data_IF_004194627367
#
_entry.id   IF_004194627367
#
_cell.length_a   1.000
_cell.length_b   1.000
_cell.length_c   1.000
_cell.angle_alpha   90.00
_cell.angle_beta   90.00
_cell.angle_gamma   90.00
#
_symmetry.space_group_name_H-M   'P 1'
#
loop_
_entity.id
_entity.type
_entity.pdbx_description
1 polymer ?
#
# COMPACT_ATOMS: atom_id res chain seq x y z
N UNK A 1 -54.08 -25.73 34.32
CA UNK A 1 -53.08 -25.45 34.42
C UNK A 1 -52.57 -26.21 33.32
N UNK A 2 -52.69 -25.82 31.76
CA UNK A 2 -52.33 -26.75 30.31
C UNK A 2 -52.06 -25.94 29.34
N UNK A 3 -52.07 -24.80 29.21
CA UNK A 3 -52.53 -23.78 28.01
C UNK A 3 -50.61 -23.83 27.26
N UNK A 4 -50.05 -23.99 28.39
CA UNK A 4 -48.58 -23.99 27.46
C UNK A 4 -47.79 -25.23 26.58
N UNK A 5 -48.63 -26.06 26.86
CA UNK A 5 -48.05 -27.41 26.27
C UNK A 5 -48.31 -27.37 25.02
N UNK A 6 -49.67 -26.64 24.71
CA UNK A 6 -50.41 -27.11 23.96
C UNK A 6 -50.23 -26.61 22.28
N UNK A 7 -49.46 -25.13 23.16
CA UNK A 7 -49.13 -24.20 21.77
C UNK A 7 -47.80 -24.45 21.24
N UNK A 8 -46.66 -25.27 21.87
CA UNK A 8 -45.55 -25.86 21.17
C UNK A 8 -45.72 -26.80 20.10
N UNK A 9 -46.83 -27.96 19.98
CA UNK A 9 -46.69 -28.87 19.12
C UNK A 9 -47.20 -28.01 17.67
N UNK A 10 -48.73 -27.09 17.81
CA UNK A 10 -48.67 -26.85 16.88
C UNK A 10 -48.01 -25.95 15.66
N UNK A 11 -47.07 -25.74 16.05
CA UNK A 11 -46.28 -25.02 15.34
C UNK A 11 -44.88 -26.43 13.99
N UNK A 12 -45.00 -27.34 14.61
CA UNK A 12 -44.69 -28.87 13.82
C UNK A 12 -45.51 -29.46 12.75
N UNK A 13 -46.83 -29.17 13.21
CA UNK A 13 -47.74 -30.09 12.19
C UNK A 13 -48.86 -29.46 10.94
N UNK A 14 -48.13 -28.41 10.62
CA UNK A 14 -48.50 -27.72 9.24
C UNK A 14 -47.86 -27.10 8.59
N UNK A 15 -46.38 -27.45 7.97
CA UNK A 15 -45.33 -27.17 7.31
C UNK A 15 -44.60 -28.43 6.53
N UNK A 16 -45.37 -28.15 5.37
CA UNK A 16 -45.07 -29.11 4.30
C UNK A 16 -43.31 -29.63 3.89
N UNK A 17 -42.74 -30.90 4.03
CA UNK A 17 -41.49 -31.10 4.24
C UNK A 17 -40.69 -30.41 3.55
N UNK A 18 -40.67 -29.56 2.58
CA UNK A 18 -40.12 -28.92 1.39
C UNK A 18 -39.67 -27.49 2.21
N UNK A 19 -40.98 -27.24 3.35
CA UNK A 19 -40.50 -26.03 3.92
C UNK A 19 -39.01 -26.08 4.73
N UNK A 20 -38.97 -27.27 5.29
CA UNK A 20 -38.11 -27.79 6.49
C UNK A 20 -36.15 -27.64 5.57
N UNK A 21 -36.56 -28.16 4.11
CA UNK A 21 -35.34 -28.38 3.58
C UNK A 21 -34.86 -27.02 3.23
N UNK A 22 -36.09 -25.76 2.58
CA UNK A 22 -35.84 -24.68 2.22
C UNK A 22 -34.86 -23.76 3.63
N UNK A 23 -35.74 -24.09 4.60
CA UNK A 23 -35.17 -23.62 5.54
C UNK A 23 -33.77 -23.74 6.32
N UNK A 24 -33.35 -25.06 6.02
CA UNK A 24 -31.81 -25.67 6.09
C UNK A 24 -31.31 -25.10 4.85
N UNK A 25 -31.78 -24.66 3.55
CA UNK A 25 -30.64 -24.32 2.69
C UNK A 25 -30.32 -23.07 2.92
N UNK A 26 -31.82 -22.23 3.16
CA UNK A 26 -31.76 -20.53 3.66
C UNK A 26 -30.52 -20.60 5.09
N UNK A 27 -30.59 -21.46 6.10
CA UNK A 27 -29.15 -21.56 6.96
C UNK A 27 -27.84 -21.81 6.64
N UNK A 28 -27.63 -22.67 5.31
CA UNK A 28 -26.51 -22.97 5.04
C UNK A 28 -25.90 -21.84 3.93
N UNK A 29 -26.64 -21.06 3.54
CA UNK A 29 -26.94 -19.97 2.84
C UNK A 29 -25.88 -18.55 3.57
N UNK A 30 -26.92 -18.78 4.83
CA UNK A 30 -26.72 -17.59 5.72
C UNK A 30 -25.18 -17.58 6.10
N UNK A 31 -25.02 -19.01 6.59
CA UNK A 31 -23.67 -19.20 7.57
C UNK A 31 -22.33 -19.22 6.17
N UNK A 32 -22.96 -19.50 4.97
CA UNK A 32 -21.81 -19.24 3.83
C UNK A 32 -21.51 -17.83 3.88
N UNK A 33 -22.55 -16.89 3.85
CA UNK A 33 -22.17 -15.53 3.53
C UNK A 33 -21.61 -14.85 4.82
N UNK A 34 -22.47 -15.33 6.44
CA UNK A 34 -21.27 -14.73 7.64
C UNK A 34 -19.87 -15.07 7.22
N UNK A 35 -19.24 -16.23 6.77
CA UNK A 35 -18.16 -16.61 6.56
C UNK A 35 -17.14 -15.67 5.47
N UNK A 36 -17.84 -15.87 4.41
CA UNK A 36 -17.80 -14.57 3.06
C UNK A 36 -17.35 -13.35 3.84
N UNK A 37 -18.19 -12.87 4.50
CA UNK A 37 -18.00 -11.61 4.98
C UNK A 37 -16.56 -11.76 5.77
N UNK A 38 -16.66 -12.51 6.80
CA UNK A 38 -15.60 -12.65 7.80
C UNK A 38 -14.59 -12.49 7.47
N UNK A 39 -14.53 -13.56 6.33
CA UNK A 39 -12.82 -13.30 5.87
C UNK A 39 -12.25 -12.40 4.72
N UNK A 40 -13.46 -11.79 4.46
CA UNK A 40 -13.51 -10.74 3.09
C UNK A 40 -12.83 -9.45 4.47
N UNK A 41 -13.81 -9.26 5.38
CA UNK A 41 -13.16 -8.23 6.50
C UNK A 41 -11.88 -8.58 6.99
N UNK A 42 -11.43 -10.01 7.66
CA UNK A 42 -10.32 -9.60 7.70
C UNK A 42 -9.23 -9.70 6.85
N UNK A 43 -8.95 -9.89 5.54
CA UNK A 43 -7.89 -10.12 4.37
C UNK A 43 -8.07 -8.47 4.64
N UNK A 44 -9.17 -7.68 4.53
CA UNK A 44 -9.37 -6.23 4.57
C UNK A 44 -8.33 -5.32 5.23
N UNK A 45 -8.32 -6.20 6.42
CA UNK A 45 -8.00 -5.33 7.21
C UNK A 45 -6.49 -5.65 7.65
N UNK A 46 -5.71 -6.78 7.15
CA UNK A 46 -4.70 -7.68 7.26
C UNK A 46 -3.79 -6.52 5.82
N UNK A 47 -4.36 -6.66 4.73
CA UNK A 47 -4.29 -5.97 3.79
C UNK A 47 -4.46 -4.17 4.39
N UNK A 48 -4.90 -3.71 4.84
CA UNK A 48 -5.23 -2.37 5.47
C UNK A 48 -3.66 -1.97 6.35
N UNK A 49 -3.30 -2.70 7.37
CA UNK A 49 -2.46 -2.87 8.02
C UNK A 49 -1.19 -3.05 7.29
N UNK A 50 -0.96 -4.08 5.88
CA UNK A 50 0.13 -4.14 5.88
C UNK A 50 0.34 -2.93 4.89
N UNK A 51 -0.35 -2.52 4.55
CA UNK A 51 -1.07 -1.24 3.77
C UNK A 51 0.08 -0.13 4.43
N UNK A 52 -0.49 0.77 5.17
CA UNK A 52 0.04 1.52 6.23
C UNK A 52 1.53 1.42 6.73
N UNK A 53 1.77 0.56 7.24
CA UNK A 53 3.42 0.10 7.35
C UNK A 53 3.98 0.55 5.78
N UNK A 54 4.25 0.21 4.65
CA UNK A 54 4.38 0.49 3.32
C UNK A 54 4.49 2.33 3.72
N UNK A 55 3.40 2.48 3.59
CA UNK A 55 3.09 4.35 3.44
C UNK A 55 3.55 4.88 4.65
N UNK A 56 4.16 3.90 5.59
CA UNK A 56 4.92 5.14 7.01
C UNK A 56 6.76 5.09 5.90
N UNK A 57 6.83 3.96 5.50
CA UNK A 57 8.07 3.41 4.75
C UNK A 57 8.52 4.78 3.69
N UNK A 58 7.78 4.26 2.85
CA UNK A 58 7.48 5.28 1.61
C UNK A 58 7.83 7.16 2.02
N UNK A 59 7.13 7.58 3.18
CA UNK A 59 7.13 8.86 3.45
C UNK A 59 8.44 8.93 4.46
N UNK A 60 9.07 8.03 5.14
CA UNK A 60 10.07 8.06 5.62
C UNK A 60 11.39 7.95 4.76
N UNK A 61 10.86 7.45 3.18
CA UNK A 61 12.33 7.80 2.63
C UNK A 61 12.20 9.35 1.67
N UNK A 62 10.81 9.75 1.84
CA UNK A 62 10.82 11.12 1.21
C UNK A 62 11.16 12.14 2.31
N UNK A 63 11.05 12.14 3.32
CA UNK A 63 11.57 12.73 4.92
C UNK A 63 13.41 12.73 4.99
N UNK A 64 13.74 11.39 5.41
CA UNK A 64 15.24 11.19 5.69
C UNK A 64 15.87 10.72 4.46
N UNK A 65 15.58 10.07 3.63
CA UNK A 65 16.21 9.80 2.30
C UNK A 65 16.75 11.05 1.61
N UNK A 66 15.35 11.81 0.66
CA UNK A 66 15.54 12.84 -0.06
C UNK A 66 16.40 14.15 0.59
N UNK A 67 15.99 14.07 1.94
CA UNK A 67 17.22 15.03 3.11
C UNK A 67 18.60 14.94 2.99
N UNK A 68 19.23 13.40 3.15
CA UNK A 68 20.08 13.26 3.15
C UNK A 68 21.41 13.10 1.57
N UNK A 69 20.55 12.97 0.60
CA UNK A 69 21.30 13.19 -0.70
C UNK A 69 20.60 14.33 -1.10
N UNK A 70 19.51 15.23 -0.79
CA UNK A 70 19.76 16.58 -1.11
C UNK A 70 21.26 17.53 -0.20
N UNK A 71 21.38 17.14 0.92
CA UNK A 71 22.46 17.63 1.41
C UNK A 71 23.88 17.78 0.28
N UNK A 72 24.42 18.97 0.04
CA UNK A 72 24.92 19.08 -0.95
C UNK A 72 26.04 19.89 -0.23
N UNK A 73 26.59 19.27 1.90
CA UNK A 73 27.86 19.89 2.07
C UNK A 73 28.55 18.14 2.15
N UNK A 74 27.88 17.26 2.22
CA UNK A 74 28.78 16.36 1.67
C UNK A 74 29.48 16.09 0.63
N UNK A 75 30.75 15.50 1.17
CA UNK A 75 31.63 15.15 0.22
C UNK A 75 30.57 13.96 -0.87
N UNK A 76 31.30 13.90 -2.23
CA UNK A 76 31.24 12.82 -2.81
C UNK A 76 30.90 10.99 -2.53
N UNK A 77 32.39 11.18 -1.35
CA UNK A 77 32.23 9.49 -1.06
C UNK A 77 31.15 9.28 -0.04
N UNK A 78 30.44 10.22 0.89
CA UNK A 78 29.36 10.06 1.86
C UNK A 78 28.22 9.55 1.34
N UNK A 79 28.19 10.76 -0.02
CA UNK A 79 26.86 11.17 -0.35
C UNK A 79 26.83 9.04 -1.49
N UNK A 80 27.87 8.78 -2.07
CA UNK A 80 27.73 7.12 -2.30
C UNK A 80 27.57 6.65 -1.31
N UNK A 81 28.15 6.56 -0.20
CA UNK A 81 27.50 5.50 0.54
C UNK A 81 26.40 5.56 1.06
N UNK A 82 25.41 6.72 1.49
CA UNK A 82 24.36 7.19 1.88
C UNK A 82 23.12 6.24 0.85
N UNK A 83 23.58 6.72 -0.42
CA UNK A 83 22.80 5.97 -1.29
C UNK A 83 22.59 4.61 -1.46
N UNK A 84 24.20 4.03 -1.72
CA UNK A 84 24.05 2.76 -2.09
C UNK A 84 23.28 1.85 -0.57
N UNK A 85 23.84 2.44 0.55
CA UNK A 85 22.40 2.21 1.79
C UNK A 85 21.31 1.84 1.61
N UNK A 86 21.12 2.88 1.06
CA UNK A 86 19.64 3.30 0.95
C UNK A 86 18.67 2.92 -0.33
N UNK A 87 18.92 2.51 -1.41
CA UNK A 87 18.92 1.99 -2.79
C UNK A 87 17.75 0.87 -2.47
N UNK A 88 18.56 0.31 -1.93
CA UNK A 88 18.04 -1.49 -1.72
C UNK A 88 16.80 -1.42 -1.03
N UNK A 89 16.36 -0.58 0.08
CA UNK A 89 15.49 -0.65 0.69
C UNK A 89 13.86 0.16 0.39
N UNK A 90 14.60 1.13 -1.04
CA UNK A 90 13.70 1.52 -1.58
C UNK A 90 13.01 0.49 -2.63
N UNK A 91 14.01 -0.70 -3.10
CA UNK A 91 13.77 -1.10 -3.96
C UNK A 91 12.93 -2.59 -3.46
N UNK A 92 13.13 -2.92 -2.59
CA UNK A 92 12.16 -3.95 -1.51
C UNK A 92 11.03 -3.29 -1.23
N UNK A 93 10.94 -1.70 -1.23
CA UNK A 93 9.32 -1.61 -0.47
C UNK A 93 8.22 -1.11 -2.17
N UNK A 94 9.28 -0.74 -2.91
CA UNK A 94 8.27 -0.90 -4.17
C UNK A 94 8.04 -2.39 -5.07
N UNK A 95 8.90 -2.97 -4.66
CA UNK A 95 8.55 -4.66 -4.56
C UNK A 95 6.74 -5.13 -3.85
N UNK A 96 7.62 -4.37 -2.54
CA UNK A 96 6.19 -5.27 -1.67
C UNK A 96 4.90 -4.24 -1.90
N UNK A 97 5.12 -3.04 -1.83
CA UNK A 97 4.07 -2.58 -2.78
C UNK A 97 3.20 -2.74 -3.87
N UNK A 98 3.92 -3.19 -5.09
CA UNK A 98 3.64 -4.44 -5.97
C UNK A 98 2.95 -5.89 -5.82
N UNK A 99 3.57 -5.74 -5.15
CA UNK A 99 2.71 -7.16 -4.47
C UNK A 99 1.28 -6.99 -3.60
N UNK A 100 1.68 -6.37 -2.86
CA UNK A 100 0.78 -6.01 -2.20
C UNK A 100 -0.70 -5.57 -2.81
N UNK A 101 -0.76 -4.65 -4.04
CA UNK A 101 -1.56 -4.67 -5.09
C UNK A 101 -2.35 -5.90 -5.83
N UNK A 102 -1.26 -7.15 -5.97
CA UNK A 102 -1.90 -8.20 -6.61
C UNK A 102 -2.73 -9.07 -5.63
N UNK A 103 -2.16 -8.82 -4.09
CA UNK A 103 -2.89 -9.26 -3.21
C UNK A 103 -4.58 -8.43 -2.97
N UNK A 104 -4.60 -7.28 -3.57
CA UNK A 104 -5.71 -6.36 -3.14
C UNK A 104 -7.39 -7.29 -3.09
N UNK A 105 -7.99 -6.75 -1.90
CA UNK A 105 -9.35 -7.10 -1.90
C UNK A 105 -10.67 -6.49 -3.36
N UNK A 106 -9.77 -5.92 -3.22
CA UNK A 106 -10.62 -4.42 -4.75
C UNK A 106 -10.20 -4.02 -5.79
N UNK A 107 -10.23 -3.67 -6.92
CA UNK A 107 -9.39 -3.37 -7.40
C UNK A 107 -9.28 -1.34 -7.01
N UNK A 108 -10.28 -0.69 -6.68
CA UNK A 108 -9.83 0.55 -5.92
C UNK A 108 -8.50 0.13 -4.94
N UNK A 109 -8.09 -0.99 -4.04
CA UNK A 109 -7.42 -0.42 -3.07
C UNK A 109 -5.89 -1.33 -4.10
N UNK A 110 -6.30 -2.08 -5.55
CA UNK A 110 -5.41 -2.55 -5.92
C UNK A 110 -4.84 -1.35 -6.52
N UNK A 111 -4.93 -0.38 -6.60
CA UNK A 111 -4.18 1.10 -7.59
C UNK A 111 -3.65 1.37 -6.75
N UNK A 112 -4.41 2.09 -5.42
CA UNK A 112 -2.86 2.74 -4.47
C UNK A 112 -1.66 2.06 -4.28
N UNK A 113 -1.64 1.15 -4.09
CA UNK A 113 -0.17 0.22 -3.95
C UNK A 113 0.70 0.49 -5.06
N UNK A 114 0.23 0.53 -6.47
CA UNK A 114 0.36 0.88 -7.45
C UNK A 114 1.29 1.59 -7.73
N UNK A 115 0.38 3.23 -7.67
CA UNK A 115 0.95 4.66 -7.83
C UNK A 115 1.67 5.16 -6.68
N UNK A 116 1.50 4.16 -5.35
CA UNK A 116 2.44 4.66 -4.65
C UNK A 116 3.83 3.77 -5.05
N UNK A 117 4.19 2.60 -5.42
CA UNK A 117 5.77 2.04 -5.96
C UNK A 117 6.08 2.92 -7.32
N UNK A 118 4.84 2.99 -8.36
CA UNK A 118 5.59 4.28 -9.14
C UNK A 118 6.33 5.92 -8.45
N UNK A 119 5.57 5.84 -8.07
CA UNK A 119 5.85 7.00 -7.33
C UNK A 119 7.11 7.31 -6.27
N UNK A 120 7.33 6.04 -5.23
CA UNK A 120 8.69 5.74 -5.31
C UNK A 120 9.60 4.98 -6.20
N UNK A 121 9.10 4.22 -6.97
CA UNK A 121 10.50 4.33 -8.60
C UNK A 121 10.83 5.26 -9.08
N UNK A 122 9.52 6.56 -9.39
CA UNK A 122 10.09 7.86 -9.87
C UNK A 122 11.12 8.48 -9.13
N UNK A 123 11.13 8.80 -7.46
CA UNK A 123 12.15 9.41 -7.02
C UNK A 123 13.22 8.70 -6.99
N UNK A 124 13.19 7.40 -6.53
CA UNK A 124 14.58 6.34 -7.14
C UNK A 124 15.37 6.82 -8.33
N UNK A 125 14.57 7.01 -9.61
CA UNK A 125 15.79 7.15 -10.76
C UNK A 125 15.87 8.58 -10.91
N UNK A 126 14.86 9.66 -10.05
CA UNK A 126 15.56 11.06 -10.03
C UNK A 126 16.88 11.06 -9.01
N UNK A 127 16.87 10.13 -8.19
CA UNK A 127 17.84 10.18 -7.22
C UNK A 127 19.01 9.68 -8.02
N UNK A 128 19.01 8.66 -8.56
CA UNK A 128 20.17 8.05 -9.02
C UNK A 128 20.49 8.52 -10.28
N UNK A 129 20.21 9.52 -10.66
CA UNK A 129 20.46 10.33 -12.04
C UNK A 129 21.58 11.70 -11.48
N UNK A 130 20.76 12.13 -10.18
CA UNK A 130 22.01 13.76 -9.50
C UNK A 130 23.05 12.53 -8.97
N UNK A 131 23.03 11.33 -8.06
CA UNK A 131 24.05 10.79 -7.70
C UNK A 131 25.34 10.84 -8.82
N UNK A 132 25.08 10.16 -9.83
CA UNK A 132 25.75 10.02 -10.96
C UNK A 132 26.38 11.28 -11.63
N UNK A 133 25.25 12.07 -11.59
CA UNK A 133 25.90 13.52 -12.44
C UNK A 133 27.25 14.18 -11.17
N UNK A 134 26.67 13.93 -9.83
CA UNK A 134 27.79 14.39 -8.64
C UNK A 134 28.80 13.61 -8.55
N UNK A 135 28.94 12.35 -8.82
CA UNK A 135 30.00 11.35 -9.22
C UNK A 135 30.94 11.61 -10.39
N UNK A 136 30.40 12.01 -11.35
CA UNK A 136 31.05 12.14 -12.77
C UNK A 136 32.35 13.04 -12.53
N UNK A 137 31.99 13.77 -11.71
CA UNK A 137 33.17 15.12 -11.47
C UNK A 137 33.38 16.23 -12.20
N UNK A 138 33.39 17.64 -11.92
CA UNK A 138 32.83 18.65 -12.48
C UNK A 138 33.38 19.50 -13.56
N UNK A 139 33.20 19.25 -15.14
CA UNK A 139 33.17 20.03 -16.28
C UNK A 139 32.26 21.08 -16.06
N UNK A 140 33.26 22.23 -17.15
CA UNK A 140 32.34 24.01 -17.15
C UNK A 140 31.15 23.41 -17.55
N UNK A 141 29.56 24.21 -16.68
CA UNK A 141 28.63 24.06 -16.90
C UNK A 141 27.78 22.92 -16.33
N UNK A 142 28.27 21.87 -15.92
CA UNK A 142 28.15 20.79 -15.39
C UNK A 142 27.09 21.23 -14.00
N UNK A 143 27.28 22.89 -13.47
CA UNK A 143 26.70 23.30 -12.01
C UNK A 143 24.98 23.58 -12.35
N UNK A 144 25.03 24.36 -13.69
CA UNK A 144 23.67 24.40 -13.94
C UNK A 144 23.08 22.87 -14.04
N UNK A 145 23.44 22.00 -14.56
CA UNK A 145 22.76 20.34 -14.93
C UNK A 145 22.65 19.81 -13.35
N UNK A 146 23.46 20.08 -12.59
CA UNK A 146 23.47 19.83 -11.11
C UNK A 146 22.05 20.41 -10.51
N UNK A 147 22.03 21.52 -11.08
CA UNK A 147 20.99 22.47 -10.34
C UNK A 147 19.54 21.95 -10.61
N UNK A 148 19.34 21.56 -12.27
CA UNK A 148 18.24 20.86 -12.82
C UNK A 148 17.94 19.49 -12.10
N UNK A 149 18.90 18.68 -11.90
CA UNK A 149 18.79 17.99 -11.35
C UNK A 149 18.02 17.72 -10.51
N UNK A 150 18.61 18.54 -8.88
CA UNK A 150 18.09 18.79 -7.89
C UNK A 150 16.19 19.53 -7.72
N UNK A 151 16.07 20.19 -8.94
CA UNK A 151 14.81 20.53 -8.55
C UNK A 151 13.63 19.28 -9.45
N UNK A 152 14.34 18.38 -10.56
CA UNK A 152 13.86 17.11 -10.50
C UNK A 152 13.40 16.22 -9.20
N UNK A 153 14.79 15.67 -8.18
CA UNK A 153 14.16 15.52 -7.12
C UNK A 153 12.99 15.67 -6.58
N UNK A 154 13.27 17.16 -6.70
CA UNK A 154 12.64 18.01 -5.39
C UNK A 154 11.11 17.63 -5.68
N UNK A 155 10.36 17.72 -7.23
CA UNK A 155 9.14 17.57 -8.11
C UNK A 155 9.19 16.19 -7.83
N UNK A 156 9.70 15.50 -7.68
CA UNK A 156 9.47 13.70 -7.49
C UNK A 156 9.12 13.83 -6.08
N UNK A 157 9.73 14.01 -5.08
CA UNK A 157 9.38 14.14 -3.97
C UNK A 157 7.93 14.47 -3.28
N UNK A 158 7.80 15.86 -4.36
CA UNK A 158 6.07 16.64 -3.91
C UNK A 158 5.33 15.60 -4.97
N UNK A 159 5.41 14.91 -5.86
CA UNK A 159 4.71 13.86 -6.74
C UNK A 159 4.33 12.77 -5.50
N UNK A 160 5.77 12.46 -4.85
CA UNK A 160 4.98 11.06 -3.63
C UNK A 160 4.65 11.71 -2.40
N UNK A 161 4.89 13.16 -2.14
CA UNK A 161 3.83 13.34 -1.11
C UNK A 161 2.46 13.94 -1.51
N UNK A 162 1.74 14.50 -2.89
CA UNK A 162 0.97 14.15 -3.04
C UNK A 162 0.21 12.68 -2.94
N UNK A 163 0.78 11.53 -3.69
CA UNK A 163 0.78 10.64 -3.73
C UNK A 163 -0.03 9.80 -2.50
N UNK A 164 1.23 10.31 -1.64
CA UNK A 164 0.74 9.86 0.04
C UNK A 164 -0.30 10.45 0.96
N UNK A 165 -0.70 11.61 0.54
CA UNK A 165 -1.17 12.17 0.64
C UNK A 165 -2.76 11.58 -0.16
N UNK A 166 -2.93 11.39 -1.30
CA UNK A 166 -4.42 11.01 -1.75
C UNK A 166 -4.80 9.67 -1.62
N UNK A 167 -3.50 8.80 -1.08
CA UNK A 167 -3.87 7.48 -0.45
C UNK A 167 -4.61 7.32 0.46
N UNK A 168 -4.12 8.70 1.18
CA UNK A 168 -4.53 8.61 2.44
C UNK A 168 -6.45 9.14 3.29
N UNK A 169 -7.10 9.72 2.05
CA UNK A 169 -8.28 9.94 2.06
C UNK A 169 -9.20 8.63 1.76
#
# INVERSE_FOLDING_TARGET
MNTTTAALTSIYFGMPAWAWIAAGFALLVLVALIIAVSVSSKKRSKWDRAFYVRKADARWFADSLTLAVADRTKGTPELVRTWTDGVPRMSILSQQLYELSTMAPNDKRARQPRELATAVDNLRSALDADVRLRTQGFAPGQDAVIAESALVVAQRRRDLDYTLAAVSR
#
